data_IF_536817677998
#
_entry.id   IF_536817677998
#
_cell.length_a   1.000
_cell.length_b   1.000
_cell.length_c   1.000
_cell.angle_alpha   90.00
_cell.angle_beta   90.00
_cell.angle_gamma   90.00
#
_symmetry.space_group_name_H-M   'P 1'
#
loop_
_entity.id
_entity.type
_entity.pdbx_description
1 polymer ?
#
# COMPACT_ATOMS: atom_id res chain seq x y z
N UNK A 1 25.38 14.30 -3.80
CA UNK A 1 25.01 13.03 -2.35
C UNK A 1 24.15 12.51 -3.24
N UNK A 2 24.71 11.44 -3.12
CA UNK A 2 23.48 10.12 -3.19
C UNK A 2 23.00 9.58 -1.96
N UNK A 3 21.32 9.66 -2.10
CA UNK A 3 20.84 9.45 -0.85
C UNK A 3 20.49 7.78 -0.81
N UNK A 4 21.07 7.58 0.25
CA UNK A 4 21.10 5.85 0.58
C UNK A 4 19.75 5.60 0.75
N UNK A 5 19.10 4.80 0.40
CA UNK A 5 18.13 4.07 0.54
C UNK A 5 18.12 2.72 1.78
N UNK A 6 17.46 3.22 2.76
CA UNK A 6 17.51 1.80 3.50
C UNK A 6 16.10 1.53 4.03
N UNK A 7 15.79 -0.01 3.90
CA UNK A 7 14.74 -1.07 4.46
C UNK A 7 14.28 -0.48 5.35
N UNK A 8 12.99 -0.50 6.30
CA UNK A 8 12.39 -0.25 6.93
C UNK A 8 12.68 -0.75 8.27
N UNK A 9 13.36 -2.22 8.26
CA UNK A 9 13.67 -3.07 9.20
C UNK A 9 15.61 -2.33 9.12
N UNK A 10 16.11 -1.59 8.32
CA UNK A 10 17.46 -1.29 8.79
C UNK A 10 18.49 -2.14 8.52
N UNK A 11 17.79 -3.24 7.71
CA UNK A 11 19.15 -4.61 7.48
C UNK A 11 19.39 -4.45 6.11
N UNK A 12 19.05 -3.93 5.10
CA UNK A 12 19.23 -3.68 3.56
C UNK A 12 19.22 -1.99 3.45
N UNK A 13 20.18 -1.65 2.57
CA UNK A 13 20.32 -0.32 1.68
C UNK A 13 20.31 -0.38 0.38
N UNK A 14 19.97 0.07 -0.39
CA UNK A 14 19.76 0.27 -2.23
C UNK A 14 21.09 0.42 -2.31
N UNK A 15 22.05 0.06 -3.73
CA UNK A 15 22.90 0.44 -4.44
C UNK A 15 22.61 0.43 -5.45
N UNK A 16 22.48 2.09 -5.88
CA UNK A 16 21.78 2.74 -7.07
C UNK A 16 22.74 2.24 -8.33
N UNK A 17 24.15 1.82 -8.11
CA UNK A 17 24.79 1.27 -8.95
C UNK A 17 24.87 0.31 -9.38
N UNK A 18 24.71 -0.47 -8.30
CA UNK A 18 24.39 -2.04 -8.83
C UNK A 18 23.00 -2.61 -8.69
N UNK A 19 22.08 -1.73 -8.87
CA UNK A 19 20.48 -1.86 -9.13
C UNK A 19 19.90 -3.17 -7.91
N UNK A 20 20.43 -3.38 -6.91
CA UNK A 20 20.41 -4.50 -6.60
C UNK A 20 20.52 -3.60 -4.58
N UNK A 21 20.08 -4.45 -3.81
CA UNK A 21 19.52 -4.54 -2.07
C UNK A 21 21.20 -4.67 -1.45
N UNK A 22 21.51 -4.47 -0.57
CA UNK A 22 23.01 -4.99 0.41
C UNK A 22 22.68 -5.30 1.23
N UNK A 23 23.00 -6.31 2.00
CA UNK A 23 22.94 -6.51 3.33
C UNK A 23 23.71 -5.30 3.90
N UNK A 24 23.42 -5.26 5.51
CA UNK A 24 23.83 -3.80 6.23
C UNK A 24 24.79 -4.99 7.05
N UNK A 25 25.22 -5.96 7.19
CA UNK A 25 25.54 -7.33 8.26
C UNK A 25 26.83 -8.30 7.14
N UNK A 26 26.64 -7.91 6.11
CA UNK A 26 27.90 -8.75 4.84
C UNK A 26 27.49 -9.93 4.45
N UNK A 27 26.19 -10.34 5.52
CA UNK A 27 25.56 -11.56 5.08
C UNK A 27 24.96 -11.62 4.33
N UNK A 28 25.50 -11.89 3.02
CA UNK A 28 24.65 -12.23 1.37
C UNK A 28 24.35 -13.23 1.77
N UNK A 29 22.74 -13.25 1.86
CA UNK A 29 21.84 -14.70 0.92
C UNK A 29 21.26 -13.56 -0.49
N UNK A 30 21.45 -13.29 -1.13
CA UNK A 30 20.85 -12.77 -2.41
C UNK A 30 20.05 -13.58 -2.76
N UNK A 31 18.55 -13.05 -3.15
CA UNK A 31 17.33 -13.78 -3.33
C UNK A 31 17.54 -14.14 -5.17
N UNK A 32 18.04 -15.10 -5.31
CA UNK A 32 17.97 -15.68 -6.75
C UNK A 32 19.71 -15.92 -7.25
N UNK A 33 20.48 -17.42 -6.47
CA UNK A 33 21.32 -17.86 -6.78
C UNK A 33 21.23 -18.85 -6.30
N UNK A 34 20.53 -19.60 -7.50
CA UNK A 34 20.26 -21.15 -6.97
C UNK A 34 21.38 -22.62 -7.22
N UNK A 35 22.18 -22.86 -6.89
CA UNK A 35 23.17 -23.79 -7.12
C UNK A 35 22.64 -24.95 -6.02
N UNK A 36 22.31 -26.09 -6.16
CA UNK A 36 22.22 -27.66 -5.75
C UNK A 36 23.09 -28.07 -4.87
N UNK A 37 22.05 -28.59 -3.35
CA UNK A 37 22.47 -29.62 -3.23
C UNK A 37 21.42 -29.45 -2.02
N UNK A 38 20.39 -30.54 -1.78
CA UNK A 38 19.58 -30.48 -1.27
C UNK A 38 20.07 -31.36 0.13
N UNK A 39 19.67 -30.64 1.46
CA UNK A 39 18.91 -31.54 2.41
C UNK A 39 17.55 -31.43 2.67
N UNK A 40 16.90 -32.67 2.91
CA UNK A 40 15.73 -33.20 4.00
C UNK A 40 14.88 -32.04 4.00
N UNK A 41 13.55 -32.07 3.48
CA UNK A 41 12.41 -31.63 3.63
C UNK A 41 11.92 -31.56 5.09
N UNK A 42 12.29 -30.54 5.54
CA UNK A 42 11.28 -29.61 6.85
C UNK A 42 10.76 -28.62 6.36
N UNK A 43 9.06 -29.44 5.54
CA UNK A 43 8.87 -28.43 4.91
C UNK A 43 7.55 -27.11 6.28
N UNK A 44 8.63 -26.15 5.96
CA UNK A 44 8.19 -25.01 6.03
C UNK A 44 6.44 -24.66 6.14
N UNK A 45 5.32 -25.00 6.58
CA UNK A 45 4.26 -24.80 5.95
C UNK A 45 3.97 -23.40 6.21
N UNK A 46 4.14 -22.69 4.89
CA UNK A 46 3.65 -21.16 4.70
C UNK A 46 1.82 -21.16 5.20
N UNK A 47 1.70 -21.17 6.56
CA UNK A 47 0.72 -20.62 6.90
C UNK A 47 -0.28 -19.74 6.36
N UNK A 48 -1.36 -19.99 5.15
CA UNK A 48 -2.11 -19.37 4.59
C UNK A 48 -2.41 -18.29 5.30
N UNK A 49 -2.21 -16.93 4.69
CA UNK A 49 -2.56 -15.72 5.08
C UNK A 49 -4.14 -15.36 5.03
N UNK A 50 -4.25 -15.03 5.83
CA UNK A 50 -6.22 -14.53 5.52
C UNK A 50 -6.46 -13.19 6.66
N UNK A 51 -6.59 -12.09 6.05
CA UNK A 51 -6.47 -10.73 6.88
C UNK A 51 -7.62 -10.02 5.67
N UNK A 52 -8.29 -10.13 6.51
CA UNK A 52 -9.66 -8.76 5.78
C UNK A 52 -10.81 -8.07 6.88
N UNK A 53 -10.30 -6.65 6.39
CA UNK A 53 -11.23 -6.00 6.86
C UNK A 53 -12.92 -5.49 6.24
N UNK A 54 -13.82 -5.42 7.18
CA UNK A 54 -14.82 -5.26 6.43
C UNK A 54 -14.93 -3.19 6.32
N UNK A 55 -15.40 -2.87 4.99
CA UNK A 55 -15.52 -1.57 4.83
C UNK A 55 -16.57 -1.39 4.33
N UNK A 56 -17.61 -0.45 4.61
CA UNK A 56 -18.16 0.09 3.35
C UNK A 56 -17.92 1.33 2.33
N UNK A 57 -18.32 0.23 1.32
CA UNK A 57 -17.28 1.64 0.29
C UNK A 57 -17.88 2.74 0.02
N UNK A 58 -17.33 3.83 -0.11
CA UNK A 58 -17.53 4.77 -0.64
C UNK A 58 -17.18 5.00 -1.85
N UNK A 59 -18.13 5.71 -3.34
CA UNK A 59 -17.74 6.26 -4.72
C UNK A 59 -17.18 7.41 -3.86
N UNK A 60 -16.23 7.96 -5.12
CA UNK A 60 -15.84 9.49 -5.16
C UNK A 60 -17.11 10.08 -6.61
N UNK A 61 -17.05 11.30 -5.75
CA UNK A 61 -18.92 11.80 -6.27
C UNK A 61 -18.03 12.75 -7.76
N UNK A 62 -16.40 12.83 -7.79
CA UNK A 62 -16.28 13.58 -8.65
C UNK A 62 -14.64 13.29 -8.97
N UNK A 63 -13.97 13.40 -10.37
CA UNK A 63 -12.83 12.85 -10.49
C UNK A 63 -11.70 13.37 -9.96
N UNK A 64 -11.74 14.29 -9.02
CA UNK A 64 -10.61 14.43 -8.02
C UNK A 64 -10.95 14.61 -6.60
N UNK A 65 -11.54 13.45 -6.00
CA UNK A 65 -12.09 13.39 -5.33
C UNK A 65 -12.25 11.59 -4.13
N UNK A 66 -10.99 11.14 -5.43
CA UNK A 66 -10.61 9.14 -4.69
C UNK A 66 -9.95 9.46 -3.36
N UNK A 67 -9.02 10.31 -3.10
CA UNK A 67 -8.20 10.75 -2.06
C UNK A 67 -8.95 10.69 -0.91
N UNK A 68 -10.25 11.55 -1.07
CA UNK A 68 -10.97 12.38 0.18
C UNK A 68 -11.90 10.75 0.46
N UNK A 69 -12.42 10.24 -0.70
CA UNK A 69 -13.43 8.87 -0.62
C UNK A 69 -12.73 7.75 -0.35
N UNK A 70 -11.29 7.68 -0.21
CA UNK A 70 -10.64 6.60 0.29
C UNK A 70 -10.68 6.48 2.04
N UNK A 71 -10.54 7.99 2.37
CA UNK A 71 -10.20 8.13 3.75
C UNK A 71 -11.51 8.39 4.40
N UNK A 72 -12.56 9.11 3.53
CA UNK A 72 -13.79 8.85 4.24
C UNK A 72 -14.69 6.92 4.64
N UNK A 73 -14.17 6.24 3.69
CA UNK A 73 -13.88 4.93 4.03
C UNK A 73 -13.38 4.21 5.60
N UNK A 74 -12.12 5.07 5.59
CA UNK A 74 -11.35 4.86 6.70
C UNK A 74 -11.96 5.27 8.50
N UNK A 75 -12.98 6.45 8.27
CA UNK A 75 -13.34 7.48 8.94
C UNK A 75 -14.49 6.92 9.07
N UNK A 76 -15.15 6.83 8.27
CA UNK A 76 -17.22 6.90 8.45
C UNK A 76 -17.21 7.98 8.54
N UNK A 77 -17.12 9.04 7.20
CA UNK A 77 -17.43 10.17 7.07
C UNK A 77 -18.00 10.47 6.02
N UNK A 78 -18.72 11.49 5.58
CA UNK A 78 -18.61 11.58 4.13
C UNK A 78 -17.43 12.27 3.36
N UNK A 79 -17.56 12.44 2.39
CA UNK A 79 -16.59 12.71 1.13
C UNK A 79 -16.33 14.08 1.61
N UNK A 80 -17.65 15.00 1.71
CA UNK A 80 -17.80 16.31 1.87
C UNK A 80 -16.91 16.70 3.23
N UNK A 81 -17.55 16.17 3.92
CA UNK A 81 -16.80 16.37 5.66
C UNK A 81 -14.95 16.32 5.58
N UNK A 82 -14.88 15.17 4.77
CA UNK A 82 -13.06 14.94 4.68
C UNK A 82 -13.22 16.12 3.51
N UNK A 83 -13.13 16.95 2.48
CA UNK A 83 -12.92 17.94 1.95
C UNK A 83 -12.63 18.94 3.25
N UNK A 84 -14.08 19.16 3.56
CA UNK A 84 -13.90 20.28 4.36
C UNK A 84 -13.19 20.66 5.59
N UNK A 85 -12.83 19.22 5.87
CA UNK A 85 -11.76 19.46 7.33
C UNK A 85 -9.89 19.53 6.33
N UNK A 86 -10.08 19.38 5.15
CA UNK A 86 -9.01 19.36 4.55
C UNK A 86 -9.03 21.33 3.95
N UNK A 87 -10.27 22.17 4.10
CA UNK A 87 -10.44 23.01 3.90
C UNK A 87 -10.28 23.67 1.69
N UNK A 88 -10.88 21.46 1.72
CA UNK A 88 -11.24 21.97 0.39
C UNK A 88 -13.00 21.89 0.10
N UNK A 89 -13.03 21.84 -1.21
CA UNK A 89 -14.47 21.63 -1.77
C UNK A 89 -14.23 19.89 -3.02
N UNK A 90 -15.84 19.27 -3.13
CA UNK A 90 -15.19 17.75 -3.69
C UNK A 90 -14.88 18.27 -5.05
N UNK A 91 -14.77 19.90 -6.17
CA UNK A 91 -14.37 20.03 -7.00
C UNK A 91 -12.80 20.33 -7.69
N UNK A 92 -12.34 20.57 -6.17
CA UNK A 92 -10.72 21.46 -6.34
C UNK A 92 -10.15 20.41 -6.28
N UNK A 93 -8.76 20.65 -6.81
CA UNK A 93 -7.99 19.92 -7.25
C UNK A 93 -6.95 19.83 -5.67
N UNK A 94 -6.61 18.50 -5.90
CA UNK A 94 -5.65 18.64 -4.53
C UNK A 94 -4.21 18.49 -4.49
N UNK A 95 -3.28 18.67 -3.46
CA UNK A 95 -2.15 18.34 -4.02
C UNK A 95 -1.50 17.33 -2.04
N UNK A 96 -0.80 17.22 -2.08
CA UNK A 96 0.18 16.15 -0.77
C UNK A 96 -0.55 17.12 0.82
N UNK A 97 -0.55 18.48 0.74
CA UNK A 97 -0.52 19.11 1.63
C UNK A 97 -2.19 19.32 2.37
N UNK A 98 -2.92 18.79 1.64
CA UNK A 98 -4.32 18.98 1.72
C UNK A 98 -4.46 17.54 2.21
N UNK A 99 -4.21 16.58 1.62
CA UNK A 99 -4.23 15.29 2.34
C UNK A 99 -3.70 15.18 3.58
N UNK A 100 -2.47 15.62 3.90
CA UNK A 100 -1.82 15.50 4.93
C UNK A 100 -3.03 16.20 5.90
N UNK A 101 -3.36 17.38 5.65
CA UNK A 101 -4.52 18.26 6.64
C UNK A 101 -5.59 16.96 7.03
N UNK A 102 -6.10 16.48 5.80
CA UNK A 102 -7.02 15.90 6.34
C UNK A 102 -6.73 14.48 7.17
N UNK A 103 -5.54 13.83 7.01
CA UNK A 103 -5.07 12.97 7.55
C UNK A 103 -4.88 13.10 8.76
N UNK A 104 -4.31 14.64 9.40
CA UNK A 104 -4.22 14.88 10.84
C UNK A 104 -5.52 15.14 11.54
N UNK A 105 -6.46 15.61 10.39
CA UNK A 105 -8.23 16.25 11.13
C UNK A 105 -8.73 14.95 11.81
N UNK A 106 -8.60 13.91 10.52
CA UNK A 106 -9.15 12.66 11.02
C UNK A 106 -8.90 11.29 12.10
N UNK A 107 -7.04 11.86 12.86
CA UNK A 107 -6.71 11.15 13.94
C UNK A 107 -5.87 9.87 12.99
N UNK A 108 -5.57 9.83 11.52
CA UNK A 108 -4.69 8.86 10.57
C UNK A 108 -3.59 8.94 11.28
N UNK A 109 -2.52 7.54 10.71
CA UNK A 109 -1.42 7.59 10.92
C UNK A 109 -1.13 7.52 10.11
N UNK A 110 0.16 8.71 9.38
CA UNK A 110 1.02 8.47 8.26
C UNK A 110 2.05 7.60 8.49
N UNK A 111 2.46 6.36 7.42
CA UNK A 111 2.88 5.23 7.37
C UNK A 111 4.33 5.83 6.87
N UNK A 112 4.28 6.62 5.85
CA UNK A 112 5.04 7.16 4.72
C UNK A 112 5.36 6.55 3.58
N UNK A 113 5.86 7.14 2.75
CA UNK A 113 6.40 6.03 1.43
C UNK A 113 6.88 4.85 1.72
N UNK A 114 6.45 3.72 1.64
CA UNK A 114 6.55 2.45 1.56
C UNK A 114 6.83 1.10 0.07
N UNK A 115 7.14 0.40 -0.22
CA UNK A 115 7.07 -0.71 -1.05
C UNK A 115 7.20 -2.24 -0.40
N UNK A 116 6.79 -2.75 -0.49
CA UNK A 116 6.61 -4.37 0.11
C UNK A 116 5.64 -5.48 -0.57
N UNK A 117 6.26 -6.44 0.28
CA UNK A 117 5.31 -7.67 -0.68
C UNK A 117 3.97 -8.00 0.84
N UNK A 118 3.26 -9.06 0.18
CA UNK A 118 2.32 -9.60 1.25
C UNK A 118 2.16 -9.79 2.61
N UNK A 119 3.19 -10.04 3.11
CA UNK A 119 4.08 -10.35 4.31
C UNK A 119 4.72 -8.67 5.18
N UNK A 120 4.77 -8.00 4.50
CA UNK A 120 5.01 -6.43 4.77
C UNK A 120 2.97 -5.51 5.31
N UNK A 121 2.54 -6.17 4.30
CA UNK A 121 1.23 -4.95 4.71
C UNK A 121 -0.24 -6.01 5.97
N UNK A 122 0.29 -7.56 5.80
CA UNK A 122 -0.61 -8.15 6.52
C UNK A 122 -0.55 -7.39 8.21
N UNK A 123 0.77 -7.14 8.97
CA UNK A 123 0.29 -6.88 10.08
C UNK A 123 -0.16 -5.56 9.95
N UNK A 124 -0.13 -4.89 9.30
CA UNK A 124 -0.72 -3.67 9.17
C UNK A 124 -1.92 -3.63 9.05
N UNK A 125 -2.86 -4.19 7.93
CA UNK A 125 -4.05 -4.85 7.24
C UNK A 125 -4.78 -5.61 9.30
N UNK A 126 -4.10 -6.40 9.71
CA UNK A 126 -4.52 -6.95 10.87
C UNK A 126 -5.28 -5.80 12.10
N UNK A 127 -4.40 -4.59 11.89
CA UNK A 127 -4.71 -3.18 12.24
C UNK A 127 -5.83 -2.31 12.25
N UNK A 128 -5.40 -2.49 10.93
CA UNK A 128 -6.79 -1.48 10.10
C UNK A 128 -6.36 -1.58 8.31
N UNK A 129 -7.98 -1.24 7.71
CA UNK A 129 -7.30 -0.79 6.39
C UNK A 129 -6.22 -0.53 6.32
N UNK A 130 -6.00 -0.25 4.87
CA UNK A 130 -5.10 1.21 4.27
C UNK A 130 -4.76 1.92 3.28
N UNK A 131 -5.05 3.32 3.89
CA UNK A 131 -5.27 3.94 2.10
C UNK A 131 -3.84 4.03 1.50
N UNK A 132 -4.07 3.94 0.73
CA UNK A 132 -2.84 3.84 -0.65
C UNK A 132 -2.80 4.51 -1.86
N UNK A 133 -2.00 5.52 -2.00
CA UNK A 133 -2.24 6.35 -3.26
C UNK A 133 -0.70 6.36 -3.95
N UNK A 134 -0.88 5.70 -5.16
CA UNK A 134 0.08 6.02 -6.28
C UNK A 134 1.08 7.52 -6.69
N UNK A 135 1.66 7.46 -6.97
CA UNK A 135 2.61 9.03 -6.88
C UNK A 135 2.95 9.51 -8.16
N UNK A 136 2.70 8.21 -8.94
CA UNK A 136 2.60 8.34 -10.30
C UNK A 136 1.36 9.51 -11.09
N UNK A 137 1.18 10.12 -12.13
CA UNK A 137 0.20 10.60 -12.46
C UNK A 137 -0.31 10.07 -13.54
N UNK A 138 -1.81 9.25 -13.33
CA UNK A 138 -2.57 10.54 -12.90
C UNK A 138 -2.61 9.54 -11.74
N UNK A 139 -2.53 10.29 -10.41
CA UNK A 139 -2.64 9.88 -9.06
C UNK A 139 -4.06 9.33 -8.44
N UNK A 140 -4.45 8.00 -7.86
CA UNK A 140 -5.37 7.62 -7.64
C UNK A 140 -4.84 7.15 -6.44
N UNK A 141 -6.11 7.31 -5.38
CA UNK A 141 -6.23 6.54 -4.09
C UNK A 141 -7.13 5.75 -3.78
N UNK A 142 -7.41 4.58 -3.38
CA UNK A 142 -7.91 3.61 -2.90
C UNK A 142 -7.64 2.82 -1.50
N UNK A 143 -8.39 1.65 -0.86
CA UNK A 143 -7.84 0.89 0.47
C UNK A 143 -7.74 -0.54 -0.13
N UNK A 144 -6.58 -0.43 0.33
CA UNK A 144 -6.65 -1.87 0.54
C UNK A 144 -6.64 -2.51 2.15
N UNK A 145 -7.92 -3.79 1.69
CA UNK A 145 -8.12 -4.05 2.58
C UNK A 145 -8.68 -5.50 3.24
N UNK A 146 -7.72 -6.10 2.13
CA UNK A 146 -7.78 -7.66 2.54
C UNK A 146 -5.99 -8.38 2.04
N UNK A 147 -6.07 -9.47 2.16
CA UNK A 147 -4.64 -10.42 1.70
C UNK A 147 -5.00 -11.79 1.88
N UNK A 148 -5.16 -12.48 1.20
CA UNK A 148 -5.71 -14.04 1.20
C UNK A 148 -4.31 -14.75 0.26
N UNK A 149 -3.96 -15.68 0.87
CA UNK A 149 -3.26 -17.03 0.01
C UNK A 149 -2.16 -17.25 0.26
N UNK A 150 -0.72 -17.50 0.13
CA UNK A 150 0.27 -18.49 0.72
C UNK A 150 1.11 -16.99 1.26
N UNK A 151 1.06 -15.79 0.73
CA UNK A 151 1.78 -14.69 1.05
C UNK A 151 2.90 -14.32 0.20
N UNK A 152 2.87 -14.96 -0.85
CA UNK A 152 3.78 -14.76 -1.84
C UNK A 152 3.14 -13.74 -3.11
N UNK A 153 4.17 -12.89 -3.51
CA UNK A 153 3.20 -11.80 -4.75
C UNK A 153 2.75 -12.79 -5.70
N UNK A 154 2.70 -13.91 -6.07
CA UNK A 154 1.96 -14.36 -7.28
C UNK A 154 0.52 -15.49 -6.59
N UNK A 155 0.84 -15.78 -5.23
CA UNK A 155 -0.28 -16.89 -4.46
C UNK A 155 -1.13 -15.74 -3.60
N UNK A 156 -0.87 -14.35 -3.72
CA UNK A 156 -1.50 -13.78 -2.71
C UNK A 156 -2.83 -12.69 -3.79
N UNK A 157 -3.81 -12.93 -3.46
CA UNK A 157 -4.93 -11.98 -3.62
C UNK A 157 -4.90 -10.63 -2.96
N UNK A 158 -5.17 -9.15 -3.36
CA UNK A 158 -5.80 -8.54 -3.01
C UNK A 158 -7.02 -8.15 -3.02
N UNK A 159 -7.73 -7.74 -1.47
CA UNK A 159 -8.63 -7.19 -2.00
C UNK A 159 -8.73 -5.41 -1.79
N UNK A 160 -9.19 -4.79 -2.40
CA UNK A 160 -8.96 -3.56 -3.05
C UNK A 160 -10.88 -2.42 -2.58
N UNK A 161 -10.84 -1.74 -2.15
CA UNK A 161 -11.84 -0.80 -1.91
C UNK A 161 -11.65 0.47 -2.93
N UNK A 162 -12.25 0.50 -4.50
CA UNK A 162 -11.47 1.19 -5.42
C UNK A 162 -12.50 2.30 -5.40
N UNK A 163 -12.95 3.45 -4.91
CA UNK A 163 -13.92 4.95 -4.83
C UNK A 163 -14.33 4.93 -6.19
N UNK A 164 -13.14 4.57 -7.57
CA UNK A 164 -13.68 4.90 -9.11
C UNK A 164 -14.11 3.45 -9.96
N UNK A 165 -15.37 3.57 -10.43
CA UNK A 165 -15.64 4.51 -11.51
C UNK A 165 -16.26 5.96 -10.41
N UNK A 166 -16.17 7.22 -10.87
CA UNK A 166 -17.43 8.37 -10.03
C UNK A 166 -18.88 7.76 -9.67
N UNK A 167 -19.27 8.02 -8.97
CA UNK A 167 -20.32 8.05 -8.05
C UNK A 167 -20.95 6.31 -8.37
N UNK A 168 -20.03 5.23 -8.75
CA UNK A 168 -20.29 3.92 -7.92
C UNK A 168 -19.37 3.08 -6.96
N UNK A 169 -18.04 3.02 -7.37
CA UNK A 169 -17.36 2.95 -6.86
C UNK A 169 -17.07 0.97 -7.38
N UNK A 170 -15.87 0.61 -7.14
CA UNK A 170 -16.16 -0.63 -6.97
C UNK A 170 -15.02 -1.48 -5.80
N UNK A 171 -15.46 -2.56 -5.28
CA UNK A 171 -14.72 -3.44 -4.50
C UNK A 171 -14.15 -4.43 -5.81
N UNK A 172 -12.34 -4.60 -5.97
CA UNK A 172 -11.87 -5.30 -7.03
C UNK A 172 -11.02 -6.55 -5.89
N UNK A 173 -11.08 -7.35 -6.85
CA UNK A 173 -9.87 -8.63 -6.31
C UNK A 173 -8.93 -8.55 -7.65
N UNK A 174 -8.07 -8.77 -6.95
CA UNK A 174 -6.57 -9.02 -7.70
C UNK A 174 -5.25 -9.57 -7.45
N UNK A 175 -4.57 -10.45 -8.31
CA UNK A 175 -3.27 -10.80 -7.56
C UNK A 175 -2.42 -9.70 -6.70
N UNK A 176 -1.94 -10.01 -5.95
CA UNK A 176 -1.35 -8.94 -5.31
C UNK A 176 0.39 -8.38 -6.17
N UNK A 177 0.42 -8.93 -7.25
CA UNK A 177 1.51 -8.74 -8.05
C UNK A 177 0.76 -7.51 -8.77
N UNK A 178 0.32 -7.56 -9.64
CA UNK A 178 -0.75 -6.87 -10.37
C UNK A 178 -1.21 -5.48 -9.57
N UNK A 179 -1.62 -5.51 -8.24
CA UNK A 179 -1.46 -4.47 -7.79
C UNK A 179 -0.75 -3.97 -7.29
N UNK A 180 0.80 -4.75 -6.49
CA UNK A 180 1.50 -3.96 -6.46
C UNK A 180 2.45 -2.82 -7.60
N UNK A 181 2.19 -3.51 -8.79
CA UNK A 181 3.08 -3.18 -10.23
C UNK A 181 1.77 -2.11 -10.44
N UNK A 182 0.21 -1.88 -10.21
CA UNK A 182 -0.28 -0.88 -10.62
C UNK A 182 -0.15 0.71 -9.42
N UNK A 183 0.10 0.24 -8.11
CA UNK A 183 0.46 1.25 -6.88
C UNK A 183 1.67 1.57 -6.75
N UNK A 184 2.89 1.03 -7.60
CA UNK A 184 4.20 1.30 -7.20
C UNK A 184 4.87 0.66 -5.72
N UNK A 185 4.29 -0.29 -5.56
CA UNK A 185 4.72 -1.49 -4.20
C UNK A 185 5.71 -2.02 -4.34
N UNK A 186 6.63 -2.48 -5.65
CA UNK A 186 7.92 -2.70 -6.21
C UNK A 186 8.92 -1.98 -5.69
N UNK A 187 10.23 -2.96 -5.75
CA UNK A 187 11.10 -2.48 -5.32
C UNK A 187 11.96 -0.85 -6.17
N UNK A 188 12.03 0.06 -6.07
CA UNK A 188 12.20 1.23 -6.32
C UNK A 188 11.08 2.55 -7.10
N UNK A 189 10.02 2.02 -6.47
CA UNK A 189 9.00 2.42 -6.31
C UNK A 189 8.42 2.73 -4.86
N UNK A 190 7.33 3.63 -4.36
CA UNK A 190 7.07 3.36 -3.10
C UNK A 190 5.90 4.63 -3.01
N UNK A 191 4.42 3.74 -2.96
CA UNK A 191 3.18 4.35 -2.53
C UNK A 191 3.50 4.85 -1.00
N UNK A 192 2.64 6.49 -1.07
CA UNK A 192 1.97 6.57 0.23
C UNK A 192 1.28 5.82 0.76
N UNK A 193 1.30 5.58 2.31
CA UNK A 193 0.24 5.05 2.91
C UNK A 193 -0.43 5.52 3.75
N UNK A 194 -1.49 5.19 4.40
CA UNK A 194 -1.75 5.93 5.68
C UNK A 194 -2.85 4.57 6.50
N UNK A 195 -2.60 4.98 7.39
CA UNK A 195 -3.65 4.00 8.51
C UNK A 195 -4.24 4.70 9.46
N UNK A 196 -5.52 3.79 10.11
CA UNK A 196 -5.96 4.45 11.39
C UNK A 196 -5.17 4.35 12.21
#
# INVERSE_FOLDING_TARGET
MTDVQYSADGRWWWDADGNQWQSVDGQSAAPGSSSSSAPAEGGMSVQPMSVNQSLTLVPQPTDVTCWAASIAMLTNKSVEDVCTDAGMTTTDSYGWGEIEAAVSAHGLTEIGPACGGPDYFAPMLERSPLWIVEQGAPYHAVVLAGLNGGGSWDDTEATIYNPWPTGSGAIERKPFAEFAQEYELGAGSMAQIVSR
#
